data_IF_013720278401
#
_entry.id   IF_013720278401
#
_cell.length_a   1.000
_cell.length_b   1.000
_cell.length_c   1.000
_cell.angle_alpha   90.00
_cell.angle_beta   90.00
_cell.angle_gamma   90.00
#
_symmetry.space_group_name_H-M   'P 1'
#
loop_
_entity.id
_entity.type
_entity.pdbx_description
1 polymer ?
#
# COMPACT_ATOMS: atom_id res chain seq x y z
N UNK A 1 0.44 1.39 93.49
CA UNK A 1 -0.92 0.90 92.60
C UNK A 1 -1.18 2.22 91.18
N UNK A 2 -1.55 1.43 90.73
CA UNK A 2 -2.19 2.14 88.77
C UNK A 2 -0.70 2.17 88.51
N UNK A 3 0.14 1.36 87.79
CA UNK A 3 -0.53 -0.01 86.34
C UNK A 3 -0.13 1.36 84.97
N UNK A 4 0.40 0.64 84.13
CA UNK A 4 0.35 0.40 82.34
C UNK A 4 1.82 0.35 82.08
N UNK A 5 2.11 -0.68 81.69
CA UNK A 5 1.44 -1.82 80.29
C UNK A 5 3.05 -0.96 79.31
N UNK A 6 3.49 -2.72 79.29
CA UNK A 6 4.11 -2.31 77.74
C UNK A 6 4.06 -1.74 76.58
N UNK A 7 5.30 -1.34 75.93
CA UNK A 7 5.28 -1.85 74.30
C UNK A 7 6.49 -1.51 74.16
N UNK A 8 7.69 -2.65 73.27
CA UNK A 8 9.07 -2.67 73.27
C UNK A 8 9.85 -1.71 72.31
N UNK A 9 10.43 -1.80 72.47
CA UNK A 9 11.70 -0.49 71.18
C UNK A 9 11.83 -1.64 70.08
N UNK A 10 10.97 -1.88 69.22
CA UNK A 10 11.83 -2.48 68.47
C UNK A 10 10.90 -1.71 67.01
N UNK A 11 10.90 0.15 67.05
CA UNK A 11 10.62 0.85 65.67
C UNK A 11 11.65 1.78 66.11
N UNK A 12 12.61 1.98 65.50
CA UNK A 12 12.48 2.92 64.45
C UNK A 12 14.06 3.16 63.18
N UNK A 13 14.71 1.58 63.21
CA UNK A 13 15.39 1.69 62.05
C UNK A 13 14.99 1.24 60.72
N UNK A 14 13.99 2.04 60.28
CA UNK A 14 13.36 1.67 58.79
C UNK A 14 12.79 3.08 57.98
N UNK A 15 13.70 4.37 58.31
CA UNK A 15 13.81 5.65 57.85
C UNK A 15 14.98 5.96 57.23
N UNK A 16 15.99 5.03 57.16
CA UNK A 16 17.50 5.02 56.60
C UNK A 16 18.22 4.84 55.81
N UNK A 17 17.24 4.32 54.67
CA UNK A 17 17.43 3.55 53.25
C UNK A 17 17.63 4.35 51.84
N UNK A 18 17.60 5.11 51.32
CA UNK A 18 17.66 5.04 50.13
C UNK A 18 16.73 6.22 49.92
N UNK A 19 17.54 7.55 50.00
CA UNK A 19 17.81 8.43 49.25
C UNK A 19 18.52 8.61 48.05
N UNK A 20 18.21 7.24 46.97
CA UNK A 20 18.85 7.08 45.77
C UNK A 20 17.55 7.40 45.02
N UNK A 21 17.69 8.83 44.51
CA UNK A 21 16.84 9.56 43.23
C UNK A 21 16.91 8.56 42.75
N UNK A 22 15.03 7.85 42.60
CA UNK A 22 14.94 7.40 41.36
C UNK A 22 14.74 8.22 39.88
N UNK A 23 15.58 8.05 38.95
CA UNK A 23 15.36 8.98 37.74
C UNK A 23 14.47 8.68 37.02
N UNK A 24 13.32 10.14 37.10
CA UNK A 24 12.00 10.03 37.02
C UNK A 24 12.50 10.23 34.94
N UNK A 25 12.84 8.94 34.66
CA UNK A 25 13.36 8.76 33.00
C UNK A 25 13.38 7.10 32.89
N UNK A 26 11.72 6.79 32.87
CA UNK A 26 11.35 6.37 31.99
C UNK A 26 10.97 6.50 30.87
N UNK A 27 12.35 6.77 30.04
CA UNK A 27 11.88 6.60 28.45
C UNK A 27 11.63 5.42 28.93
N UNK A 28 10.15 5.36 28.11
CA UNK A 28 8.90 4.41 27.44
C UNK A 28 9.83 4.54 26.15
N UNK A 29 10.32 2.87 26.06
CA UNK A 29 11.04 3.21 24.59
C UNK A 29 9.48 3.26 23.67
N UNK A 30 9.59 4.23 23.24
CA UNK A 30 8.56 4.32 22.15
C UNK A 30 8.90 3.02 21.11
N UNK A 31 7.56 1.97 21.41
CA UNK A 31 7.35 0.87 20.64
C UNK A 31 7.76 0.56 19.09
N UNK A 32 8.99 0.41 18.18
CA UNK A 32 8.89 0.62 17.12
C UNK A 32 7.39 0.09 16.28
N UNK A 33 7.17 1.04 15.84
CA UNK A 33 6.22 0.45 15.10
C UNK A 33 6.87 -0.52 13.90
N UNK A 34 6.44 -1.65 14.20
CA UNK A 34 6.36 -2.89 13.59
C UNK A 34 5.86 -2.94 12.22
N UNK A 35 6.02 -1.42 11.62
CA UNK A 35 5.40 -0.92 10.44
C UNK A 35 6.74 -1.45 9.51
N UNK A 36 7.38 -2.74 9.69
CA UNK A 36 7.89 -3.36 8.79
C UNK A 36 7.27 -3.79 7.93
N UNK A 37 6.79 -2.75 6.50
CA UNK A 37 6.14 -3.21 5.89
C UNK A 37 7.11 -4.41 4.94
N UNK A 38 7.41 -5.19 5.27
CA UNK A 38 8.04 -6.53 4.38
C UNK A 38 8.03 -6.14 2.82
N UNK A 39 9.76 -5.51 2.48
CA UNK A 39 9.40 -5.47 1.25
C UNK A 39 9.24 -6.51 0.15
N UNK A 40 8.11 -7.69 0.32
CA UNK A 40 7.88 -8.58 -0.17
C UNK A 40 6.75 -8.61 -0.88
N UNK A 41 7.13 -8.80 -2.24
CA UNK A 41 6.03 -9.07 -2.99
C UNK A 41 5.28 -10.99 -2.71
N UNK A 42 3.72 -11.40 -2.54
CA UNK A 42 3.28 -12.50 -2.79
C UNK A 42 3.17 -12.58 -4.48
N UNK A 43 4.14 -13.46 -5.03
CA UNK A 43 3.91 -14.12 -6.35
C UNK A 43 2.44 -15.20 -6.17
N UNK A 44 1.92 -14.68 -6.97
CA UNK A 44 0.98 -16.31 -7.64
C UNK A 44 1.03 -16.23 -9.13
N UNK A 45 0.15 -16.78 -9.63
CA UNK A 45 -0.22 -17.47 -10.60
C UNK A 45 -1.96 -18.10 -11.44
N UNK A 46 -2.31 -17.31 -11.67
CA UNK A 46 -3.93 -17.27 -12.13
C UNK A 46 -4.32 -17.30 -13.37
N UNK A 47 -4.52 -18.59 -14.20
CA UNK A 47 -4.61 -18.35 -15.42
C UNK A 47 -3.47 -17.93 -16.70
N UNK A 48 -2.39 -18.56 -16.33
CA UNK A 48 -1.31 -17.89 -17.41
C UNK A 48 -0.74 -16.57 -16.71
N UNK A 49 -1.01 -16.23 -16.04
CA UNK A 49 -0.95 -14.32 -15.59
C UNK A 49 -0.27 -14.15 -14.22
N UNK A 50 0.80 -13.76 -14.46
CA UNK A 50 1.72 -13.69 -13.45
C UNK A 50 1.23 -12.49 -12.63
N UNK A 51 0.67 -13.05 -11.03
CA UNK A 51 0.36 -12.12 -9.97
C UNK A 51 1.13 -11.47 -8.80
N UNK A 52 1.23 -10.55 -8.65
CA UNK A 52 2.34 -10.01 -7.98
C UNK A 52 1.60 -8.98 -6.66
N UNK A 53 1.29 -9.54 -5.29
CA UNK A 53 0.32 -8.39 -4.85
C UNK A 53 1.26 -8.02 -3.50
N UNK A 54 1.27 -7.08 -3.06
CA UNK A 54 1.70 -6.50 -1.89
C UNK A 54 1.20 -5.66 -1.36
N UNK A 55 0.83 -6.16 0.40
CA UNK A 55 -0.14 -5.37 1.07
C UNK A 55 0.74 -4.08 1.66
N UNK A 56 0.26 -2.77 1.54
CA UNK A 56 0.72 -1.52 1.90
C UNK A 56 -0.34 -0.98 3.09
N UNK A 57 0.08 -0.69 4.37
CA UNK A 57 -0.82 0.46 5.24
C UNK A 57 -0.98 1.64 4.40
N UNK A 58 -1.64 1.41 3.73
CA UNK A 58 -2.67 3.04 3.46
C UNK A 58 -3.83 3.05 3.08
N UNK A 59 -4.57 3.98 3.06
CA UNK A 59 -5.95 3.98 2.27
C UNK A 59 -6.05 3.84 0.66
N UNK A 60 -4.47 3.99 0.21
CA UNK A 60 -4.92 4.19 -1.02
C UNK A 60 -4.20 2.78 -1.86
N UNK A 61 -4.38 2.26 -2.95
CA UNK A 61 -3.72 1.21 -3.89
C UNK A 61 -3.44 1.36 -5.23
N UNK A 62 -2.88 1.09 -5.60
CA UNK A 62 -2.47 0.62 -7.22
C UNK A 62 -2.03 -0.01 -7.63
N UNK A 63 -2.84 -0.60 -9.03
CA UNK A 63 -2.96 -1.49 -9.53
C UNK A 63 -2.36 -1.66 -10.70
N UNK A 64 -1.56 -2.12 -11.35
CA UNK A 64 -1.27 -1.71 -13.09
C UNK A 64 -0.75 -3.80 -13.44
N UNK A 65 -0.67 -3.40 -15.04
CA UNK A 65 -1.06 -4.47 -16.00
C UNK A 65 0.41 -3.93 -16.10
N UNK A 66 1.24 -5.27 -16.70
CA UNK A 66 2.87 -5.05 -17.18
C UNK A 66 2.29 -5.87 -18.20
N UNK A 67 2.97 -5.80 -19.46
CA UNK A 67 2.88 -6.28 -20.55
C UNK A 67 4.51 -6.31 -21.22
N UNK A 68 5.20 -7.43 -21.50
CA UNK A 68 6.28 -7.59 -22.26
C UNK A 68 5.93 -7.07 -23.53
N UNK A 69 5.78 -5.62 -24.03
CA UNK A 69 5.32 -5.49 -25.11
C UNK A 69 6.08 -4.11 -25.52
N UNK A 70 6.77 -3.66 -24.98
CA UNK A 70 7.36 -2.43 -25.02
C UNK A 70 7.96 -2.26 -26.49
N UNK A 71 8.93 -1.28 -26.80
CA UNK A 71 9.24 -0.67 -28.23
C UNK A 71 10.10 -1.18 -28.99
N UNK A 72 10.93 -2.28 -28.35
CA UNK A 72 11.95 -3.53 -28.55
C UNK A 72 11.23 -4.03 -29.40
N UNK A 73 9.90 -4.73 -28.73
CA UNK A 73 8.86 -6.14 -29.53
C UNK A 73 7.60 -5.53 -30.63
N UNK A 74 7.71 -4.64 -30.81
CA UNK A 74 6.87 -3.45 -31.23
C UNK A 74 6.48 -4.36 -33.38
N UNK A 75 5.69 -4.60 -33.78
CA UNK A 75 6.04 -5.44 -35.07
C UNK A 75 5.87 -4.08 -36.34
N UNK A 76 4.90 -3.07 -35.70
CA UNK A 76 5.38 -1.50 -36.94
C UNK A 76 5.96 -0.44 -35.88
N UNK A 77 6.70 0.65 -36.38
CA UNK A 77 6.96 1.25 -36.07
C UNK A 77 6.01 2.28 -35.12
N UNK A 78 5.84 2.48 -33.82
CA UNK A 78 5.14 3.51 -33.19
C UNK A 78 3.94 2.76 -33.03
N UNK A 79 3.64 1.25 -33.03
CA UNK A 79 2.56 0.67 -31.96
C UNK A 79 2.40 0.88 -30.77
N UNK A 80 3.66 0.60 -30.42
CA UNK A 80 3.77 1.05 -28.85
C UNK A 80 3.03 2.26 -28.29
N UNK A 81 3.64 3.16 -28.89
CA UNK A 81 2.46 4.29 -29.04
C UNK A 81 1.33 5.10 -28.49
N UNK A 82 0.80 4.08 -29.77
CA UNK A 82 -0.44 3.50 -30.09
C UNK A 82 -1.51 3.29 -28.96
N UNK A 83 -0.64 1.81 -28.71
CA UNK A 83 -1.31 0.76 -27.30
C UNK A 83 -1.32 1.85 -26.13
N UNK A 84 -0.35 2.73 -26.00
CA UNK A 84 -0.76 3.45 -24.86
C UNK A 84 -1.72 4.57 -25.01
N UNK A 85 -1.94 5.68 -25.87
CA UNK A 85 -2.33 6.00 -26.43
C UNK A 85 -3.93 5.99 -26.42
N UNK A 86 -4.41 4.74 -27.00
CA UNK A 86 -5.49 3.75 -26.71
C UNK A 86 -6.11 3.17 -25.76
N UNK A 87 -5.33 3.40 -25.00
CA UNK A 87 -5.60 2.44 -23.76
C UNK A 87 -6.86 2.93 -22.79
N UNK A 88 -7.01 4.30 -22.63
CA UNK A 88 -7.92 4.95 -21.89
C UNK A 88 -9.12 5.04 -23.19
N UNK A 89 -8.91 5.11 -24.37
CA UNK A 89 -9.68 6.27 -25.25
C UNK A 89 -10.79 6.05 -25.45
N UNK A 90 -10.95 4.58 -26.04
CA UNK A 90 -12.28 4.02 -26.23
C UNK A 90 -13.64 4.30 -25.99
N UNK A 91 -13.43 4.63 -24.50
CA UNK A 91 -14.58 4.82 -23.80
C UNK A 91 -14.19 5.93 -23.12
N UNK A 92 -13.30 6.77 -23.42
CA UNK A 92 -12.66 8.41 -22.63
C UNK A 92 -13.52 9.25 -21.23
N UNK A 93 -14.60 9.15 -22.28
CA UNK A 93 -16.06 10.17 -21.69
C UNK A 93 -16.03 9.29 -20.33
N UNK A 94 -16.63 7.96 -20.49
CA UNK A 94 -17.67 7.46 -19.50
C UNK A 94 -16.32 6.69 -17.96
N UNK A 95 -15.39 6.15 -18.65
CA UNK A 95 -14.02 5.83 -18.00
C UNK A 95 -13.06 6.83 -17.36
N UNK A 96 -13.17 7.81 -17.95
CA UNK A 96 -12.45 8.85 -17.13
C UNK A 96 -13.55 9.68 -16.12
N UNK A 97 -15.11 10.09 -16.55
CA UNK A 97 -16.14 10.40 -15.69
C UNK A 97 -15.61 9.30 -14.36
N UNK A 98 -16.04 7.99 -14.58
CA UNK A 98 -16.09 7.19 -13.50
C UNK A 98 -15.10 6.81 -12.72
N UNK A 99 -13.66 7.13 -13.06
CA UNK A 99 -12.36 7.27 -12.18
C UNK A 99 -12.26 8.68 -11.77
N UNK A 100 -12.66 9.79 -12.34
CA UNK A 100 -12.63 11.53 -11.60
C UNK A 100 -13.31 11.69 -10.31
N UNK A 101 -14.79 10.81 -10.33
CA UNK A 101 -15.61 10.49 -9.46
C UNK A 101 -15.24 9.71 -8.39
N UNK A 102 -14.99 8.64 -8.47
CA UNK A 102 -14.46 8.02 -7.52
C UNK A 102 -12.52 7.99 -7.16
N UNK A 103 -12.02 9.54 -7.67
CA UNK A 103 -11.05 10.10 -6.99
C UNK A 103 -9.91 9.50 -7.64
N UNK A 104 -9.66 8.70 -8.73
CA UNK A 104 -8.60 7.86 -8.92
C UNK A 104 -8.02 8.60 -10.25
N UNK A 105 -6.63 8.49 -10.75
CA UNK A 105 -5.97 8.67 -11.68
C UNK A 105 -5.54 7.40 -12.32
N UNK A 106 -5.71 7.49 -13.83
CA UNK A 106 -5.52 6.32 -14.23
C UNK A 106 -4.04 6.86 -15.18
N UNK A 107 -2.81 5.94 -15.31
CA UNK A 107 -2.01 6.15 -16.21
C UNK A 107 -1.83 5.09 -17.01
N UNK A 108 -0.84 5.31 -18.69
CA UNK A 108 -0.59 4.32 -19.48
C UNK A 108 0.79 5.00 -19.61
N UNK A 109 1.86 4.06 -19.92
CA UNK A 109 3.09 4.45 -20.17
C UNK A 109 4.25 3.31 -20.86
N UNK A 110 4.93 3.37 -21.72
CA UNK A 110 5.24 2.68 -21.95
C UNK A 110 7.24 2.57 -22.06
N UNK A 111 8.04 1.97 -21.98
CA UNK A 111 9.51 1.46 -21.97
C UNK A 111 9.86 0.79 -23.14
N UNK A 112 11.28 0.80 -23.23
CA UNK A 112 11.81 -0.32 -24.05
C UNK A 112 11.10 -2.30 -24.06
N UNK A 113 11.19 -2.48 -22.70
CA UNK A 113 10.89 -4.08 -22.98
C UNK A 113 9.35 -4.13 -22.39
N UNK A 114 8.34 -3.08 -21.97
CA UNK A 114 7.25 -3.42 -21.13
C UNK A 114 6.37 -1.82 -21.20
N UNK A 115 5.13 -2.23 -21.61
CA UNK A 115 4.08 -1.57 -21.99
C UNK A 115 3.30 -1.32 -20.13
N UNK A 116 2.98 -0.19 -19.29
CA UNK A 116 2.78 -0.18 -18.33
C UNK A 116 0.93 -0.02 -18.41
N UNK A 117 0.04 -0.58 -18.01
CA UNK A 117 -1.15 0.21 -17.63
C UNK A 117 -1.37 0.43 -16.32
N UNK A 118 -1.55 1.34 -15.54
CA UNK A 118 -1.96 1.33 -13.98
C UNK A 118 -2.89 2.67 -13.91
N UNK A 119 -3.98 2.08 -12.85
CA UNK A 119 -4.59 3.15 -12.12
C UNK A 119 -4.31 3.48 -10.01
N UNK A 120 -4.25 4.37 -9.74
CA UNK A 120 -4.13 4.61 -8.57
C UNK A 120 -5.55 5.09 -7.73
N UNK A 121 -5.88 4.64 -6.55
CA UNK A 121 -7.66 4.65 -6.01
C UNK A 121 -7.29 3.91 -4.96
N UNK A 122 -8.53 4.40 -4.28
CA UNK A 122 -8.72 3.94 -2.79
C UNK A 122 -9.26 2.57 -2.52
N UNK A 123 -8.37 1.93 -1.54
CA UNK A 123 -8.66 0.69 -1.49
C UNK A 123 -9.23 0.09 -1.69
N UNK A 124 -11.02 0.83 -1.42
CA UNK A 124 -12.44 0.19 -1.43
C UNK A 124 -12.72 -0.02 -3.29
N UNK A 125 -12.29 0.70 -3.71
CA UNK A 125 -12.86 0.51 -5.39
C UNK A 125 -11.70 -0.88 -5.98
N UNK A 126 -11.41 -1.69 -5.16
CA UNK A 126 -10.20 -2.49 -5.93
C UNK A 126 -11.04 -3.17 -7.02
N UNK A 127 -12.18 -3.77 -6.11
CA UNK A 127 -13.02 -4.73 -7.33
C UNK A 127 -13.40 -4.17 -8.19
N UNK A 128 -13.48 -2.94 -8.77
CA UNK A 128 -14.08 -1.87 -9.81
C UNK A 128 -12.78 -1.90 -10.96
N UNK A 129 -11.77 -0.81 -10.43
CA UNK A 129 -10.28 -1.04 -11.37
C UNK A 129 -10.17 -2.43 -11.71
N UNK A 130 -10.37 -3.61 -10.65
CA UNK A 130 -9.68 -4.68 -11.66
C UNK A 130 -10.48 -5.26 -13.15
N UNK A 131 -11.65 -5.39 -12.47
CA UNK A 131 -12.83 -5.70 -13.99
C UNK A 131 -12.28 -4.59 -14.89
N UNK A 132 -12.32 -3.27 -14.83
CA UNK A 132 -11.85 -2.09 -15.80
C UNK A 132 -10.43 -2.21 -16.59
N UNK A 133 -9.46 -2.58 -15.69
CA UNK A 133 -8.29 -2.89 -16.60
C UNK A 133 -8.66 -3.94 -17.34
N UNK A 134 -9.35 -5.14 -16.66
CA UNK A 134 -9.77 -6.53 -17.26
C UNK A 134 -10.15 -6.17 -18.78
N UNK A 135 -11.26 -5.68 -18.24
CA UNK A 135 -12.09 -5.15 -19.81
C UNK A 135 -10.59 -3.97 -20.82
N UNK A 136 -10.16 -3.39 -20.52
CA UNK A 136 -9.42 -2.55 -21.48
C UNK A 136 -8.33 -3.74 -21.97
N UNK A 137 -7.56 -4.39 -21.64
CA UNK A 137 -7.00 -5.69 -21.56
C UNK A 137 -7.13 -6.64 -23.02
N UNK A 138 -8.56 -7.16 -22.55
CA UNK A 138 -9.38 -7.76 -23.12
C UNK A 138 -10.13 -7.50 -24.35
N UNK A 139 -10.90 -6.00 -24.36
CA UNK A 139 -11.85 -5.77 -25.16
C UNK A 139 -11.08 -4.37 -25.62
N UNK A 140 -10.14 -3.79 -26.04
CA UNK A 140 -10.09 -2.32 -26.67
C UNK A 140 -10.42 -2.25 -28.17
N UNK A 141 -10.71 -1.20 -28.58
CA UNK A 141 -10.91 -1.24 -29.51
C UNK A 141 -10.19 -0.23 -30.24
N UNK A 142 -9.45 -0.28 -31.26
CA UNK A 142 -8.79 1.03 -31.98
C UNK A 142 -9.90 1.39 -33.09
N UNK A 143 -10.72 2.21 -32.66
CA UNK A 143 -11.61 3.27 -34.11
C UNK A 143 -10.47 4.25 -34.75
N UNK A 144 -10.97 4.41 -35.73
CA UNK A 144 -9.69 5.38 -36.72
C UNK A 144 -10.89 6.41 -36.92
N UNK A 145 -12.17 6.12 -36.31
CA UNK A 145 -13.41 8.06 -36.90
C UNK A 145 -12.76 8.53 -35.80
#
# INVERSE_FOLDING_TARGET
>A
MISRSAIGRSAQLAARRQCCAQPANRRGLAAVSSGTTSFSYESSEAAGVKVASRDVAGPTTKLAVIAKAGTRYQTAPGLTIGLERFAFRRSGLRICRESELLGAQLNAYHTREALVIEAKFLREDLPYFTELLGEIVSSTRYTCE
#
